data_IF_672291287275
#
_entry.id   IF_672291287275
#
_cell.length_a   1.000
_cell.length_b   1.000
_cell.length_c   1.000
_cell.angle_alpha   90.00
_cell.angle_beta   90.00
_cell.angle_gamma   90.00
#
_symmetry.space_group_name_H-M   'P 1'
#
loop_
_entity.id
_entity.type
_entity.pdbx_description
1 polymer ?
#
# COMPACT_ATOMS: atom_id res chain seq x y z
N UNK A 1 -1.05 -9.35 30.69
CA UNK A 1 -0.73 -10.65 30.23
C UNK A 1 -0.09 -9.84 28.67
N UNK A 2 1.24 -10.17 28.07
CA UNK A 2 1.42 -9.67 26.83
C UNK A 2 -0.19 -9.95 25.59
N UNK A 3 -0.11 -9.07 24.79
CA UNK A 3 -1.02 -9.65 23.76
C UNK A 3 -1.00 -9.85 22.59
N UNK A 4 -1.11 -11.06 22.35
CA UNK A 4 -1.21 -11.59 20.51
C UNK A 4 -1.39 -10.08 19.70
N UNK A 5 -0.61 -10.60 18.52
CA UNK A 5 -0.31 -8.97 17.87
C UNK A 5 -0.21 -9.27 16.27
N UNK A 6 -1.06 -8.94 15.52
CA UNK A 6 -1.34 -8.73 13.88
C UNK A 6 -0.64 -7.32 13.57
N UNK A 7 0.33 -7.50 13.05
CA UNK A 7 1.30 -6.63 12.32
C UNK A 7 1.18 -6.50 10.76
N UNK A 8 0.65 -5.37 9.92
CA UNK A 8 0.84 -5.58 8.42
C UNK A 8 1.58 -4.55 8.27
N UNK A 9 2.51 -5.10 7.17
CA UNK A 9 3.84 -4.20 6.84
C UNK A 9 3.36 -3.83 5.56
N UNK A 10 3.01 -2.23 5.48
CA UNK A 10 2.60 -1.35 4.33
C UNK A 10 3.93 -0.70 3.89
N UNK A 11 3.61 -0.32 1.89
CA UNK A 11 4.37 0.47 1.81
C UNK A 11 4.07 0.62 0.53
N UNK A 12 5.10 1.20 -0.40
CA UNK A 12 5.45 1.20 -1.77
C UNK A 12 6.39 0.02 -1.91
N UNK A 13 6.73 -0.08 -3.27
CA UNK A 13 7.69 -0.70 -4.11
C UNK A 13 8.81 -0.90 -3.39
N UNK A 14 10.04 -1.38 -2.58
CA UNK A 14 11.63 -1.44 -1.93
C UNK A 14 11.24 -0.34 -0.59
N UNK A 15 9.98 -0.17 -0.28
CA UNK A 15 9.96 0.18 1.28
C UNK A 15 11.02 -0.70 1.89
N UNK A 16 11.26 -1.68 1.97
CA UNK A 16 12.16 -2.69 3.06
C UNK A 16 11.12 -3.33 3.70
N UNK A 17 9.83 -3.95 3.57
CA UNK A 17 8.79 -4.46 4.15
C UNK A 17 8.62 -5.69 4.58
N UNK A 18 9.52 -6.05 3.75
CA UNK A 18 10.13 -7.84 3.85
C UNK A 18 11.63 -8.17 4.71
N UNK A 19 12.39 -7.09 4.77
CA UNK A 19 13.16 -7.21 5.24
C UNK A 19 13.12 -6.47 7.29
N UNK A 20 11.89 -5.66 6.99
CA UNK A 20 11.80 -5.45 8.41
C UNK A 20 10.84 -6.47 9.11
N UNK A 21 9.61 -7.49 8.35
CA UNK A 21 9.03 -8.75 8.65
C UNK A 21 10.20 -9.56 9.10
N UNK A 22 11.40 -9.57 8.05
CA UNK A 22 12.47 -10.91 8.75
C UNK A 22 13.24 -10.58 9.99
N UNK A 23 13.61 -8.90 10.08
CA UNK A 23 14.03 -8.67 11.21
C UNK A 23 12.94 -8.91 12.50
N UNK A 24 11.38 -8.71 12.40
CA UNK A 24 10.72 -9.10 13.64
C UNK A 24 10.62 -10.54 13.92
N UNK A 25 10.50 -11.45 12.68
CA UNK A 25 10.65 -12.87 12.75
C UNK A 25 12.37 -13.27 13.32
N UNK A 26 13.01 -12.81 13.34
CA UNK A 26 14.18 -13.35 13.84
C UNK A 26 14.96 -13.57 13.02
N UNK A 27 14.69 -14.60 11.30
CA UNK A 27 14.61 -15.26 10.55
C UNK A 27 14.46 -14.59 8.87
N UNK A 28 14.76 -15.80 7.83
CA UNK A 28 14.26 -15.01 6.57
C UNK A 28 13.70 -15.74 6.34
N UNK A 29 12.47 -15.17 5.81
CA UNK A 29 11.35 -15.86 5.58
C UNK A 29 10.57 -15.20 4.37
N UNK A 30 10.62 -13.83 4.12
CA UNK A 30 9.42 -12.84 3.22
C UNK A 30 10.97 -12.87 2.39
N UNK A 31 10.88 -12.81 1.07
CA UNK A 31 11.54 -12.41 -0.10
C UNK A 31 11.89 -10.81 -0.40
N UNK A 32 12.27 -11.04 -1.75
CA UNK A 32 12.85 -9.30 -1.83
C UNK A 32 11.57 -8.95 -2.51
N UNK A 33 10.64 -9.26 -3.57
CA UNK A 33 9.13 -9.12 -4.24
C UNK A 33 7.99 -10.03 -3.61
N UNK A 34 7.61 -9.43 -2.99
CA UNK A 34 5.97 -9.76 -2.40
C UNK A 34 5.21 -9.55 -3.45
N UNK A 35 4.84 -10.57 -4.34
CA UNK A 35 3.92 -10.95 -5.52
C UNK A 35 2.21 -11.03 -4.44
N UNK A 36 2.38 -11.66 -3.85
CA UNK A 36 1.29 -12.22 -2.84
C UNK A 36 1.46 -11.69 -1.29
N UNK A 37 0.20 -11.15 -0.92
CA UNK A 37 0.41 -10.96 0.74
C UNK A 37 0.75 -12.34 1.31
N UNK A 38 2.43 -12.49 2.59
CA UNK A 38 2.74 -13.64 2.98
C UNK A 38 2.11 -13.46 4.59
N UNK A 39 2.00 -14.64 5.10
CA UNK A 39 1.63 -14.94 6.53
C UNK A 39 2.61 -15.35 7.13
N UNK A 40 3.53 -14.58 8.04
CA UNK A 40 4.24 -15.54 9.46
C UNK A 40 4.08 -15.49 11.00
N UNK A 41 4.38 -16.92 11.29
CA UNK A 41 4.09 -15.95 12.81
C UNK A 41 5.51 -16.87 13.76
N UNK A 42 6.06 -15.96 15.10
CA UNK A 42 6.93 -16.03 15.84
C UNK A 42 6.18 -16.18 17.03
N UNK A 43 7.27 -16.49 18.23
CA UNK A 43 7.01 -16.20 18.99
C UNK A 43 8.33 -15.40 19.87
N UNK A 44 7.89 -13.49 20.45
CA UNK A 44 8.73 -13.04 20.68
C UNK A 44 8.87 -12.40 22.03
N UNK A 45 9.27 -12.33 23.25
CA UNK A 45 9.20 -11.74 24.03
C UNK A 45 7.73 -12.07 25.08
N UNK A 46 7.86 -13.55 24.79
CA UNK A 46 6.00 -13.87 25.35
C UNK A 46 4.80 -13.62 24.56
N UNK A 47 5.19 -13.14 23.94
CA UNK A 47 4.24 -12.51 22.54
C UNK A 47 4.03 -13.57 21.32
N UNK A 48 2.55 -14.21 21.29
CA UNK A 48 2.86 -14.26 19.57
C UNK A 48 2.75 -13.50 18.45
N UNK A 49 3.13 -13.26 17.64
CA UNK A 49 3.11 -12.23 16.41
C UNK A 49 2.74 -12.61 15.37
N UNK A 50 1.43 -12.08 14.61
CA UNK A 50 1.16 -12.66 13.19
C UNK A 50 2.01 -11.78 12.21
N UNK A 51 2.37 -11.31 11.33
CA UNK A 51 3.42 -10.73 10.14
C UNK A 51 2.77 -11.06 8.77
N UNK A 52 2.24 -9.91 8.72
CA UNK A 52 1.66 -10.07 7.39
C UNK A 52 2.60 -8.99 6.21
N UNK A 53 3.90 -9.70 5.37
CA UNK A 53 4.36 -8.96 4.39
C UNK A 53 3.16 -8.41 3.58
N UNK A 54 2.90 -7.46 2.85
CA UNK A 54 1.89 -7.20 1.90
C UNK A 54 2.77 -6.77 0.66
N UNK A 55 1.46 -6.78 -0.37
CA UNK A 55 2.42 -6.54 -1.62
C UNK A 55 2.58 -4.84 -1.55
N UNK A 56 3.59 -4.32 -2.53
CA UNK A 56 4.19 -2.93 -2.89
C UNK A 56 2.94 -2.22 -3.29
N UNK A 57 3.11 -0.88 -3.47
CA UNK A 57 2.07 -0.30 -4.38
C UNK A 57 2.93 0.70 -5.06
N UNK A 58 2.48 1.18 -5.99
CA UNK A 58 3.69 2.24 -6.72
C UNK A 58 3.90 3.66 -5.96
N UNK A 59 4.73 4.28 -5.78
CA UNK A 59 4.58 5.51 -5.25
C UNK A 59 4.37 6.21 -5.99
N UNK A 60 4.09 6.54 -6.98
CA UNK A 60 3.40 7.85 -7.55
C UNK A 60 2.17 8.13 -7.75
N UNK A 61 1.24 7.08 -8.01
CA UNK A 61 -0.47 6.82 -7.29
C UNK A 61 -0.89 5.79 -7.59
N UNK A 62 -2.58 5.98 -7.43
CA UNK A 62 -3.23 4.95 -6.89
C UNK A 62 -3.33 4.40 -8.33
N UNK A 63 -3.49 5.19 -9.26
CA UNK A 63 -3.88 4.62 -10.85
C UNK A 63 -2.78 4.00 -11.22
N UNK A 64 -1.73 3.87 -10.77
CA UNK A 64 0.13 3.45 -10.96
C UNK A 64 0.09 1.87 -10.67
N UNK A 65 -1.03 2.10 -9.47
CA UNK A 65 -1.06 0.49 -8.70
C UNK A 65 -2.12 -0.15 -9.45
N UNK A 66 -1.56 -1.09 -10.12
CA UNK A 66 -2.33 -2.56 -10.59
C UNK A 66 -3.44 -2.79 -9.66
N UNK A 67 -4.71 -3.14 -10.41
CA UNK A 67 -5.74 -3.43 -9.03
C UNK A 67 -5.48 -4.88 -8.97
N UNK A 68 -4.84 -5.81 -9.42
CA UNK A 68 -4.73 -7.06 -8.44
C UNK A 68 -4.07 -6.66 -7.35
N UNK A 69 -2.81 -5.36 -7.16
CA UNK A 69 -2.53 -5.15 -5.91
C UNK A 69 -3.29 -4.62 -5.03
N UNK A 70 -4.29 -3.68 -5.43
CA UNK A 70 -5.06 -3.02 -4.70
C UNK A 70 -6.35 -3.95 -4.00
N UNK A 71 -6.49 -5.11 -4.54
CA UNK A 71 -7.50 -6.67 -3.91
C UNK A 71 -6.75 -6.86 -3.48
N UNK A 72 -5.17 -7.60 -3.54
CA UNK A 72 -4.62 -8.30 -2.43
C UNK A 72 -4.20 -7.60 -1.21
N UNK A 73 -4.42 -5.95 -1.32
CA UNK A 73 -4.01 -5.41 -0.25
C UNK A 73 -5.51 -5.67 0.40
N UNK A 74 -6.32 -5.00 0.38
CA UNK A 74 -7.79 -5.78 0.87
C UNK A 74 -7.97 -7.48 1.31
N UNK A 75 -8.02 -8.05 0.60
CA UNK A 75 -7.92 -9.65 0.83
C UNK A 75 -6.69 -9.91 1.74
N UNK A 76 -5.55 -9.21 2.15
CA UNK A 76 -4.57 -9.20 3.15
C UNK A 76 -5.06 -9.59 4.48
N UNK A 77 -5.85 -8.86 4.83
CA UNK A 77 -6.68 -8.78 6.04
C UNK A 77 -7.25 -10.17 6.64
N UNK A 78 -7.78 -11.03 5.88
CA UNK A 78 -8.39 -11.97 5.79
C UNK A 78 -6.79 -13.08 6.88
N UNK A 79 -5.48 -12.83 6.18
CA UNK A 79 -4.68 -13.38 6.86
C UNK A 79 -4.45 -13.06 8.27
N UNK A 80 -4.95 -12.21 8.69
CA UNK A 80 -4.81 -11.69 10.44
C UNK A 80 -5.31 -12.95 11.32
N UNK A 81 -5.00 -13.19 12.51
CA UNK A 81 -4.76 -13.80 13.26
C UNK A 81 -5.45 -13.33 14.51
N UNK A 82 -6.01 -14.11 15.34
CA UNK A 82 -6.72 -13.20 16.77
C UNK A 82 -5.71 -12.53 17.04
N UNK A 83 -6.58 -11.81 17.89
CA UNK A 83 -5.87 -9.92 18.50
C UNK A 83 -5.70 -8.83 17.61
N UNK A 84 -5.42 -7.53 18.32
CA UNK A 84 -4.85 -6.36 17.66
C UNK A 84 -4.31 -6.33 16.42
N UNK A 85 -4.69 -5.44 15.52
CA UNK A 85 -4.20 -5.69 14.07
C UNK A 85 -3.39 -3.81 14.31
N UNK A 86 -2.62 -3.88 14.09
CA UNK A 86 -1.33 -2.62 13.90
C UNK A 86 -0.95 -2.62 12.61
N UNK A 87 -0.86 -1.47 11.78
CA UNK A 87 -0.75 -1.15 10.15
C UNK A 87 1.05 -0.34 10.60
N UNK A 88 1.79 -0.92 9.99
CA UNK A 88 3.46 -0.52 9.99
C UNK A 88 3.48 -0.02 8.59
N UNK A 89 3.68 1.47 8.95
CA UNK A 89 3.94 2.17 7.91
C UNK A 89 5.12 2.34 7.17
N UNK A 90 5.88 1.41 6.03
CA UNK A 90 7.35 1.15 5.99
C UNK A 90 8.28 2.03 4.95
N UNK A 91 9.19 2.77 5.55
CA UNK A 91 9.33 3.96 4.70
C UNK A 91 11.18 3.81 4.63
N UNK A 92 11.61 3.76 3.72
CA UNK A 92 12.87 3.98 3.73
C UNK A 92 13.55 5.24 4.80
N UNK A 93 14.10 5.21 5.52
CA UNK A 93 15.03 6.41 5.72
C UNK A 93 15.59 7.46 5.15
N UNK A 94 16.22 7.10 4.17
CA UNK A 94 16.93 7.91 3.36
C UNK A 94 15.85 8.85 2.65
N UNK A 95 14.31 8.35 2.36
CA UNK A 95 13.81 8.89 1.52
C UNK A 95 12.59 10.14 2.23
N UNK A 96 12.96 11.10 1.48
CA UNK A 96 11.65 12.14 1.47
C UNK A 96 10.73 11.75 1.06
N UNK A 97 9.32 12.45 1.35
CA UNK A 97 7.98 12.10 0.77
C UNK A 97 8.01 12.98 -0.08
N UNK A 98 7.23 13.21 -1.37
CA UNK A 98 6.70 14.58 -1.99
C UNK A 98 5.19 13.97 -1.82
N UNK A 99 5.01 15.07 -2.35
CA UNK A 99 3.08 15.05 -2.47
C UNK A 99 2.46 14.09 -3.29
N UNK A 100 3.04 13.40 -3.96
CA UNK A 100 2.48 12.15 -4.91
C UNK A 100 2.28 11.04 -4.30
N UNK A 101 3.72 11.14 -3.18
CA UNK A 101 3.80 9.53 -2.70
C UNK A 101 2.96 9.75 -1.64
N UNK A 102 2.82 10.58 -0.95
CA UNK A 102 1.96 10.78 0.19
C UNK A 102 0.35 10.39 -0.08
N UNK A 103 0.26 11.18 -1.18
CA UNK A 103 -1.28 10.91 -1.68
C UNK A 103 -1.62 9.32 -2.40
N UNK A 104 -0.23 8.68 -2.77
CA UNK A 104 -0.67 7.19 -2.77
C UNK A 104 -0.75 6.61 -2.20
N UNK A 105 0.23 7.35 -0.60
CA UNK A 105 0.64 6.20 0.64
C UNK A 105 -1.20 6.03 1.72
N UNK A 106 -2.12 7.62 1.26
CA UNK A 106 -2.93 7.47 2.23
C UNK A 106 -4.31 6.92 1.18
N UNK A 107 -4.23 6.93 -0.56
CA UNK A 107 -5.13 5.77 -0.89
C UNK A 107 -4.98 4.64 -0.97
N UNK A 108 -4.22 3.80 -0.74
CA UNK A 108 -3.39 2.61 -0.89
C UNK A 108 -4.24 2.25 0.57
N UNK A 109 -3.83 3.26 1.68
CA UNK A 109 -4.29 2.54 3.19
C UNK A 109 -6.01 3.03 3.66
N UNK A 110 -6.58 4.12 2.48
CA UNK A 110 -7.65 4.33 2.70
C UNK A 110 -8.86 2.79 1.94
N UNK A 111 -8.30 2.45 1.16
CA UNK A 111 -8.59 1.10 0.59
C UNK A 111 -9.38 0.01 1.86
N UNK A 112 -8.69 0.25 2.75
CA UNK A 112 -9.35 -0.28 4.33
C UNK A 112 -9.57 0.44 4.96
N UNK A 113 -10.08 1.12 3.97
CA UNK A 113 -11.01 2.43 5.14
C UNK A 113 -10.23 3.41 6.17
N UNK A 114 -10.52 4.38 7.07
CA UNK A 114 -10.44 5.35 7.41
C UNK A 114 -9.74 5.18 9.03
N UNK A 115 -10.53 4.05 9.18
CA UNK A 115 -9.68 3.90 10.97
C UNK A 115 -8.56 3.35 10.98
N UNK A 116 -7.62 1.73 9.67
CA UNK A 116 -6.28 2.05 10.06
C UNK A 116 -5.45 2.93 10.71
N UNK A 117 -5.58 4.27 9.73
CA UNK A 117 -4.90 5.58 10.53
C UNK A 117 -4.96 5.10 11.90
N UNK A 118 -5.91 5.14 13.22
CA UNK A 118 -5.79 4.61 14.49
C UNK A 118 -4.69 3.99 14.92
N UNK A 119 -4.98 2.83 14.27
CA UNK A 119 -3.72 1.81 14.57
C UNK A 119 -2.77 1.74 13.25
N UNK A 120 -2.16 2.92 12.90
CA UNK A 120 -0.89 2.67 12.27
C UNK A 120 0.05 3.58 12.96
N UNK A 121 1.38 3.38 12.50
CA UNK A 121 2.90 3.55 13.32
C UNK A 121 3.70 3.75 11.89
N UNK A 122 4.27 4.85 11.58
CA UNK A 122 5.57 4.51 10.93
C UNK A 122 6.68 4.25 11.03
N UNK A 123 7.27 3.40 10.65
CA UNK A 123 8.21 2.39 10.27
C UNK A 123 9.51 2.79 9.82
N UNK A 124 10.79 3.30 10.21
CA UNK A 124 11.42 4.00 9.44
C UNK A 124 12.44 2.49 8.94
N UNK A 125 12.36 2.15 7.67
CA UNK A 125 13.83 0.96 7.83
C UNK A 125 14.98 1.62 7.33
N UNK A 126 15.85 0.84 8.02
CA UNK A 126 17.26 1.55 8.50
C UNK A 126 17.92 0.26 7.47
N UNK A 127 18.90 0.89 6.50
CA UNK A 127 19.97 -0.40 6.14
C UNK A 127 21.56 0.34 6.28
N UNK A 128 22.11 -1.12 6.66
CA UNK A 128 23.68 -0.47 6.53
C UNK A 128 24.27 0.84 4.99
N UNK A 129 25.20 1.89 5.49
CA UNK A 129 25.66 2.52 4.72
C UNK A 129 25.15 4.01 4.04
N UNK A 130 23.31 4.05 4.83
CA UNK A 130 22.95 5.38 5.18
C UNK A 130 22.83 5.71 6.75
N UNK A 131 23.91 5.67 7.68
CA UNK A 131 23.58 6.71 9.02
C UNK A 131 23.60 7.89 9.00
N UNK A 132 22.96 8.22 8.72
CA UNK A 132 22.16 10.31 9.25
C UNK A 132 22.80 10.20 10.53
N UNK A 133 24.07 9.86 11.08
CA UNK A 133 24.82 10.10 12.24
C UNK A 133 25.18 11.63 12.45
N UNK A 134 25.01 12.30 11.49
CA UNK A 134 24.76 13.85 11.38
C UNK A 134 23.12 14.31 11.90
N UNK A 135 21.47 13.84 11.59
CA UNK A 135 20.57 14.39 10.82
C UNK A 135 19.94 13.57 11.80
N UNK A 136 18.80 14.10 12.88
CA UNK A 136 17.91 13.37 13.61
C UNK A 136 16.86 13.10 12.80
N UNK A 137 16.16 11.67 13.04
CA UNK A 137 14.50 11.34 12.24
C UNK A 137 13.44 12.64 12.20
N UNK A 138 13.87 13.53 13.80
CA UNK A 138 12.88 14.57 13.86
C UNK A 138 13.09 15.56 12.52
N UNK A 139 14.43 16.02 12.55
CA UNK A 139 14.64 16.75 11.63
C UNK A 139 14.13 16.35 9.85
N UNK A 140 14.53 15.24 9.68
CA UNK A 140 14.22 14.48 8.57
C UNK A 140 12.69 14.57 8.06
N UNK A 141 11.89 14.29 9.35
CA UNK A 141 10.97 14.32 9.06
C UNK A 141 9.89 15.95 9.08
N UNK A 142 11.04 16.93 10.34
CA UNK A 142 10.46 18.47 9.57
C UNK A 142 10.93 19.25 8.32
N UNK A 143 11.81 18.24 7.43
CA UNK A 143 12.12 18.21 6.52
C UNK A 143 11.64 18.52 4.87
N UNK A 144 10.35 17.61 5.53
CA UNK A 144 9.67 17.26 3.90
C UNK A 144 7.83 16.82 4.90
N UNK A 145 7.62 18.13 4.18
CA UNK A 145 5.90 18.12 4.38
C UNK A 145 5.02 17.29 4.29
N UNK A 146 5.44 16.70 3.70
CA UNK A 146 4.29 14.79 3.20
C UNK A 146 5.15 14.09 4.04
N UNK A 147 6.08 14.05 4.67
CA UNK A 147 6.11 12.77 5.33
C UNK A 147 6.10 13.51 6.92
N UNK A 148 5.81 14.57 7.22
CA UNK A 148 5.39 15.42 8.14
C UNK A 148 3.99 14.89 8.70
N UNK A 149 3.13 15.23 7.59
CA UNK A 149 1.72 14.96 7.79
C UNK A 149 1.41 13.96 7.73
N UNK A 150 2.30 12.31 7.49
CA UNK A 150 1.74 11.12 7.47
C UNK A 150 2.19 10.75 8.95
N UNK A 151 3.63 11.39 9.33
CA UNK A 151 3.67 11.05 11.00
C UNK A 151 2.60 11.97 12.36
N UNK A 152 2.36 12.83 11.89
CA UNK A 152 1.31 13.26 12.32
C UNK A 152 -0.51 12.73 12.58
N UNK A 153 -0.49 12.30 10.68
CA UNK A 153 -1.64 11.23 10.47
C UNK A 153 -2.21 10.31 11.25
N UNK A 154 -0.68 9.50 11.82
CA UNK A 154 -0.36 8.46 12.90
C UNK A 154 -0.17 9.05 14.10
N UNK A 155 -0.81 9.85 14.29
CA UNK A 155 -0.71 10.70 16.28
C UNK A 155 0.76 10.89 16.32
N UNK A 156 1.46 11.38 15.39
CA UNK A 156 2.88 11.51 15.87
C UNK A 156 3.94 9.68 16.38
N UNK A 157 2.95 8.75 15.74
CA UNK A 157 3.72 7.55 16.34
C UNK A 157 5.02 7.15 15.01
N UNK A 158 5.97 7.06 15.71
CA UNK A 158 7.31 6.28 14.55
C UNK A 158 7.81 5.48 14.97
N UNK A 159 8.39 4.60 14.46
CA UNK A 159 10.05 3.81 15.14
C UNK A 159 10.63 3.80 14.29
N UNK A 160 12.08 3.39 14.51
CA UNK A 160 13.70 3.19 13.33
C UNK A 160 13.74 1.43 14.11
N UNK A 161 13.64 1.34 12.58
CA UNK A 161 14.31 -0.33 12.74
C UNK A 161 15.41 -0.57 11.72
N UNK A 162 16.47 -0.57 12.41
CA UNK A 162 17.83 -1.16 11.72
C UNK A 162 17.09 -2.67 11.14
N UNK A 163 17.17 -2.61 9.44
CA UNK A 163 17.07 -4.32 8.83
C UNK A 163 18.24 -5.11 8.94
N UNK A 164 19.25 -4.54 8.84
CA UNK A 164 20.62 -5.41 8.63
C UNK A 164 21.22 -6.10 10.18
N UNK A 165 20.77 -5.25 11.35
CA UNK A 165 20.98 -5.43 12.76
C UNK A 165 20.34 -6.41 13.19
N UNK A 166 20.96 -7.19 13.89
CA UNK A 166 20.33 -8.40 14.65
C UNK A 166 19.98 -8.00 15.94
N UNK A 167 19.41 -7.02 16.35
CA UNK A 167 19.00 -6.30 18.13
C UNK A 167 17.75 -6.77 18.40
N UNK A 168 17.48 -7.85 18.99
CA UNK A 168 16.31 -7.48 19.98
C UNK A 168 15.80 -6.97 20.30
N UNK A 169 16.38 -6.07 20.76
CA UNK A 169 16.18 -5.06 21.49
C UNK A 169 14.73 -3.40 20.84
N UNK A 170 15.52 -3.26 19.47
CA UNK A 170 14.76 -2.40 18.73
C UNK A 170 13.18 -3.11 18.54
N UNK A 171 13.18 -4.53 18.35
CA UNK A 171 12.15 -5.44 18.01
C UNK A 171 11.12 -5.14 19.16
N UNK A 172 11.43 -5.32 20.43
CA UNK A 172 11.10 -5.52 21.81
C UNK A 172 10.29 -3.60 22.07
N UNK A 173 11.21 -2.70 21.87
CA UNK A 173 10.73 -1.42 21.74
C UNK A 173 9.59 -0.71 20.74
N UNK A 174 9.47 -1.60 19.85
CA UNK A 174 8.55 -1.30 19.06
C UNK A 174 7.44 -2.11 18.93
N UNK A 175 7.44 -3.47 19.31
CA UNK A 175 6.21 -3.80 20.43
C UNK A 175 5.82 -3.14 20.98
N UNK A 176 6.46 -2.80 22.00
CA UNK A 176 5.76 -1.84 23.10
C UNK A 176 5.08 -1.02 22.83
N UNK A 177 5.49 0.12 21.82
CA UNK A 177 4.47 1.06 21.51
C UNK A 177 3.39 0.94 20.49
N UNK A 178 3.73 -0.47 19.52
CA UNK A 178 2.33 -1.13 19.08
C UNK A 178 1.54 -1.77 20.15
N UNK A 179 1.54 -2.15 21.45
CA UNK A 179 0.99 -2.42 22.44
C UNK A 179 -0.30 -1.39 23.08
N UNK A 180 1.17 -0.23 23.48
CA UNK A 180 0.46 1.08 23.86
C UNK A 180 -0.65 1.34 22.66
N UNK A 181 -0.16 1.74 21.68
CA UNK A 181 -1.24 1.63 20.24
C UNK A 181 -2.40 1.48 20.14
N UNK A 182 -2.46 0.01 20.33
CA UNK A 182 -3.71 -0.59 20.21
C UNK A 182 -4.17 -0.99 21.84
N UNK A 183 -3.83 -0.46 22.84
CA UNK A 183 -4.70 -0.82 24.25
C UNK A 183 -6.07 0.37 24.26
N UNK A 184 -6.74 -0.75 24.58
CA UNK A 184 -8.45 -0.28 24.27
C UNK A 184 -9.02 -0.52 22.98
N UNK A 185 -8.22 -0.84 22.31
CA UNK A 185 -8.66 -1.32 20.57
C UNK A 185 -9.74 -2.10 20.56
N UNK A 186 -10.65 -2.08 20.13
CA UNK A 186 -12.15 -2.73 19.87
C UNK A 186 -11.46 -3.50 17.99
N UNK A 187 -11.84 -5.07 18.48
CA UNK A 187 -11.53 -5.69 17.35
C UNK A 187 -13.08 -6.01 16.22
N UNK A 188 -14.31 -5.60 17.29
CA UNK A 188 -15.30 -5.80 16.28
C UNK A 188 -15.51 -4.90 15.26
N UNK A 189 -15.10 -3.62 15.98
CA UNK A 189 -15.44 -2.46 15.20
C UNK A 189 -14.37 -1.99 14.18
N UNK A 190 -13.09 -2.20 14.32
CA UNK A 190 -12.36 -2.36 13.37
C UNK A 190 -12.55 -3.19 11.83
N UNK A 191 -12.76 -4.62 12.10
CA UNK A 191 -13.23 -5.82 11.62
C UNK A 191 -14.85 -5.52 10.89
N UNK A 192 -15.30 -4.94 11.24
CA UNK A 192 -16.63 -4.44 10.39
C UNK A 192 -16.60 -3.65 9.27
N UNK A 193 -15.53 -2.23 10.15
CA UNK A 193 -15.54 -0.91 9.34
C UNK A 193 -14.43 -1.80 8.10
N UNK A 194 -13.75 -3.03 8.32
CA UNK A 194 -12.54 -3.29 7.35
C UNK A 194 -13.66 -4.03 6.36
N UNK A 195 -14.47 -4.74 6.85
CA UNK A 195 -15.40 -5.69 5.77
C UNK A 195 -16.25 -4.39 5.15
N UNK A 196 -16.85 -3.44 5.74
CA UNK A 196 -17.49 -2.64 5.18
C UNK A 196 -16.49 -1.75 4.06
N UNK A 197 -15.26 -1.64 4.07
CA UNK A 197 -14.73 -1.08 2.87
C UNK A 197 -14.63 -1.97 1.84
N UNK A 198 -14.35 -3.08 2.62
CA UNK A 198 -13.72 -4.59 1.32
C UNK A 198 -15.23 -4.24 0.82
N UNK A 199 -16.73 -4.65 1.38
CA UNK A 199 -17.75 -4.30 0.42
C UNK A 199 -17.67 -3.41 -0.42
N UNK A 200 -17.93 -1.95 -0.06
CA UNK A 200 -17.65 -0.81 -0.73
C UNK A 200 -16.94 -0.96 -1.86
N UNK A 201 -15.18 -1.56 -1.80
CA UNK A 201 -14.33 -1.34 -2.44
C UNK A 201 -14.74 -2.30 -3.58
N UNK A 202 -15.20 -3.66 -3.29
CA UNK A 202 -15.63 -4.67 -4.26
C UNK A 202 -16.62 -4.52 -5.12
N UNK A 203 -17.71 -3.66 -4.30
CA UNK A 203 -18.89 -2.76 -5.20
C UNK A 203 -18.38 -1.89 -6.49
N UNK A 204 -17.22 -1.04 -5.83
CA UNK A 204 -16.95 -0.19 -6.63
C UNK A 204 -15.97 -0.19 -7.47
N UNK A 205 -15.07 -1.63 -7.43
CA UNK A 205 -14.55 -2.14 -8.43
C UNK A 205 -14.87 -2.53 -9.92
N UNK A 206 -15.83 -3.39 -9.30
CA UNK A 206 -16.99 -3.86 -10.25
C UNK A 206 -17.64 -2.76 -11.29
N UNK A 207 -18.35 -1.88 -10.45
CA UNK A 207 -18.69 -0.75 -11.48
C UNK A 207 -17.72 -0.21 -12.59
N UNK A 208 -16.61 -0.19 -12.16
CA UNK A 208 -15.13 0.70 -12.72
C UNK A 208 -15.03 -0.13 -13.84
N UNK A 209 -14.60 -1.88 -13.46
CA UNK A 209 -14.60 -2.72 -14.56
C UNK A 209 -15.60 -2.34 -15.57
N UNK A 210 -17.28 -2.56 -14.99
CA UNK A 210 -18.37 -2.02 -16.28
C UNK A 210 -18.02 -1.09 -17.39
N UNK A 211 -17.50 0.13 -16.26
CA UNK A 211 -17.23 1.39 -17.23
C UNK A 211 -15.98 1.13 -17.84
N UNK A 212 -14.82 0.66 -17.76
CA UNK A 212 -14.00 0.22 -18.41
C UNK A 212 -14.65 -0.55 -19.77
N UNK A 213 -15.24 -1.63 -19.84
CA UNK A 213 -15.71 -2.68 -20.85
C UNK A 213 -16.59 -1.49 -21.74
N UNK A 214 -17.26 -0.86 -21.30
CA UNK A 214 -18.33 0.30 -21.91
C UNK A 214 -17.63 1.47 -22.82
N UNK A 215 -16.23 2.03 -21.91
CA UNK A 215 -15.77 2.61 -22.83
C UNK A 215 -14.27 2.01 -23.43
N UNK A 216 -14.10 0.69 -23.77
CA UNK A 216 -13.29 0.15 -24.78
C UNK A 216 -14.36 -0.41 -26.00
N UNK A 217 -15.90 -0.48 -25.40
CA UNK A 217 -16.74 -0.61 -26.52
C UNK A 217 -17.33 0.56 -27.41
N UNK A 218 -16.95 1.75 -26.83
CA UNK A 218 -17.06 3.35 -27.33
C UNK A 218 -15.88 3.43 -28.26
N UNK A 219 -14.68 3.07 -27.27
CA UNK A 219 -13.38 3.62 -28.75
C UNK A 219 -13.54 2.48 -29.92
N UNK A 220 -13.72 1.35 -29.46
CA UNK A 220 -13.97 0.65 -30.51
C UNK A 220 -14.98 0.66 -31.84
N UNK A 221 -16.24 1.22 -31.52
CA UNK A 221 -17.18 1.73 -32.12
C UNK A 221 -16.76 3.29 -33.14
N UNK A 222 -16.16 4.10 -31.94
CA UNK A 222 -15.78 5.22 -32.18
C UNK A 222 -14.55 5.28 -33.63
N UNK A 223 -13.60 3.99 -33.07
CA UNK A 223 -12.38 3.77 -34.45
C UNK A 223 -13.54 3.14 -35.73
N UNK A 224 -14.23 2.23 -35.38
CA UNK A 224 -15.19 1.41 -36.70
C UNK A 224 -16.04 2.52 -37.64
N UNK A 225 -16.41 3.51 -36.94
CA UNK A 225 -16.75 4.93 -37.36
C UNK A 225 -15.94 5.72 -38.54
N UNK A 226 -15.06 5.61 -37.85
CA UNK A 226 -13.56 6.66 -38.48
C UNK A 226 -13.05 6.03 -39.66
N UNK A 227 -12.66 4.43 -39.71
CA UNK A 227 -12.14 4.02 -41.06
C UNK A 227 -13.84 3.60 -41.62
N UNK A 228 -15.08 3.84 -41.25
CA UNK A 228 -15.95 3.87 -42.14
C UNK A 228 -16.12 5.04 -43.46
N UNK A 229 -15.88 6.20 -42.38
CA UNK A 229 -16.00 7.87 -42.59
C UNK A 229 -14.50 7.87 -44.03
N UNK A 230 -13.69 7.10 -43.67
CA UNK A 230 -12.19 7.36 -44.38
C UNK A 230 -13.09 6.11 -45.64
N UNK A 231 -13.38 4.97 -45.46
CA UNK A 231 -13.92 4.56 -47.01
C UNK A 231 -14.79 5.20 -47.71
N UNK A 232 -15.71 5.96 -47.47
CA UNK A 232 -16.66 6.65 -48.14
C UNK A 232 -16.37 7.76 -48.68
N UNK A 233 -15.26 8.44 -48.10
CA UNK A 233 -14.23 9.74 -48.56
C UNK A 233 -13.83 9.33 -49.93
N UNK A 234 -12.89 7.89 -50.19
CA UNK A 234 -12.31 7.67 -50.86
C UNK A 234 -12.76 6.78 -52.19
N UNK A 235 -14.56 6.25 -51.80
CA UNK A 235 -15.24 6.02 -52.70
C UNK A 235 -15.80 7.87 -53.96
N UNK A 236 -16.06 8.66 -52.89
CA UNK A 236 -17.03 9.88 -53.63
C UNK A 236 -15.52 10.52 -54.46
N UNK A 237 -14.47 10.54 -53.95
CA UNK A 237 -13.16 10.69 -55.21
C UNK A 237 -12.78 10.13 -56.45
N UNK A 238 -13.34 8.68 -56.28
CA UNK A 238 -13.26 7.97 -57.57
C UNK A 238 -14.60 8.58 -58.45
N UNK A 239 -15.88 8.06 -58.06
CA UNK A 239 -17.07 8.54 -58.94
C UNK A 239 -16.94 10.08 -58.87
N UNK A 240 -16.04 11.11 -58.73
CA UNK A 240 -15.82 12.53 -59.65
C UNK A 240 -14.94 12.24 -60.66
N UNK A 241 -13.88 11.37 -60.22
CA UNK A 241 -12.55 11.42 -61.57
C UNK A 241 -13.33 10.61 -62.64
N UNK A 242 -14.60 9.52 -62.27
CA UNK A 242 -15.35 9.15 -63.70
C UNK A 242 -15.66 10.03 -64.65
N UNK A 243 -16.23 11.60 -63.82
CA UNK A 243 -17.53 11.98 -64.80
C UNK A 243 -16.64 12.98 -65.57
N UNK A 244 -15.24 13.10 -65.74
CA UNK A 244 -14.66 14.09 -66.19
C UNK A 244 -13.63 13.91 -66.89
N UNK A 245 -14.56 12.37 -68.11
CA UNK A 245 -13.39 11.82 -68.89
C UNK A 245 -14.98 11.41 -70.16
N UNK A 246 -15.84 12.21 -70.38
CA UNK A 246 -16.55 11.76 -71.50
C UNK A 246 -17.12 13.51 -72.05
#
# INVERSE_FOLDING_TARGET
MPSDLNLFLMGGKYGGKSAAGNTLLGHQEFGLETQVCQRACVSVAGRRLTIIDTVGWDWRSLEDTSESVRQELVRSLTLSGPGPLAFLLVIPSTVGLTENDRKALEQNLELLGEKPWENALVLFSLSEGYDFEEVSMEEHIESWKALRWVVERCGNRYHKLDVDGRGERQVVELLEKVEEMVAGWDRELLLEALEQSEERNTEMMVLCSEQNRVIQQMEEMIECHAKQVELLGQESEQDTAGIECH
#
